data_IF_860150479307
#
_entry.id   IF_860150479307
#
_cell.length_a   1.000
_cell.length_b   1.000
_cell.length_c   1.000
_cell.angle_alpha   90.00
_cell.angle_beta   90.00
_cell.angle_gamma   90.00
#
_symmetry.space_group_name_H-M   'P 1'
#
loop_
_entity.id
_entity.type
_entity.pdbx_description
1 polymer ?
#
# COMPACT_ATOMS: atom_id res chain seq x y z
N UNK A 1 21.03 18.34 11.82
CA UNK A 1 20.85 19.63 11.71
C UNK A 1 19.44 20.02 12.05
N UNK A 2 18.23 19.82 11.83
CA UNK A 2 16.90 19.79 12.84
C UNK A 2 16.12 19.48 14.31
N UNK A 3 17.57 18.38 14.56
CA UNK A 3 17.08 17.84 15.75
C UNK A 3 17.34 18.64 16.89
N UNK A 4 15.86 18.62 17.82
CA UNK A 4 15.25 19.37 18.79
C UNK A 4 14.52 20.85 18.14
N UNK A 5 14.58 20.80 17.60
CA UNK A 5 13.25 21.80 16.50
C UNK A 5 11.96 21.46 16.57
N UNK A 6 11.18 22.44 17.42
CA UNK A 6 9.83 21.83 17.10
C UNK A 6 8.94 22.17 15.83
N UNK A 7 8.37 20.94 15.58
CA UNK A 7 7.53 20.77 14.70
C UNK A 7 6.07 21.23 14.64
N UNK A 8 5.95 22.75 14.43
CA UNK A 8 4.27 22.83 14.74
C UNK A 8 3.36 23.12 13.14
N UNK A 9 3.10 22.36 12.89
CA UNK A 9 2.07 22.09 11.74
C UNK A 9 1.29 23.35 11.49
N UNK A 10 0.53 23.85 13.00
CA UNK A 10 -0.53 23.93 12.82
C UNK A 10 -0.26 25.94 13.03
N UNK A 11 0.77 26.23 13.07
CA UNK A 11 1.21 28.21 12.86
C UNK A 11 2.30 28.03 11.65
N UNK A 12 2.57 26.68 11.45
CA UNK A 12 3.09 27.04 10.29
C UNK A 12 2.61 26.07 8.81
N UNK A 13 1.44 27.08 7.97
CA UNK A 13 0.92 26.46 6.45
C UNK A 13 1.48 25.41 5.93
N UNK A 14 2.92 26.18 5.63
CA UNK A 14 3.92 25.10 5.19
C UNK A 14 3.87 23.74 5.40
N UNK A 15 4.47 23.60 6.33
CA UNK A 15 4.81 22.44 7.03
C UNK A 15 3.22 21.66 7.42
N UNK A 16 2.06 22.48 7.34
CA UNK A 16 1.04 21.59 7.48
C UNK A 16 0.54 20.91 6.33
N UNK A 17 1.26 21.05 5.27
CA UNK A 17 0.23 20.92 3.32
C UNK A 17 2.03 19.71 2.98
N UNK A 18 2.90 19.86 4.15
CA UNK A 18 3.78 18.81 3.36
C UNK A 18 3.42 17.47 3.82
N UNK A 19 3.72 16.34 3.18
CA UNK A 19 3.51 15.18 2.91
C UNK A 19 4.25 14.22 4.05
N UNK A 20 5.17 14.61 4.47
CA UNK A 20 6.65 14.12 5.32
C UNK A 20 6.05 14.42 6.69
N UNK A 21 4.85 15.59 7.24
CA UNK A 21 4.06 15.60 8.38
C UNK A 21 2.80 15.11 7.87
N UNK A 22 2.13 14.48 7.38
CA UNK A 22 1.13 14.44 7.00
C UNK A 22 0.00 15.25 7.31
N UNK A 23 0.81 16.50 6.75
CA UNK A 23 -0.23 18.10 6.75
C UNK A 23 -0.87 18.12 8.12
N UNK A 24 0.41 17.89 9.01
CA UNK A 24 -0.37 18.01 10.51
C UNK A 24 -1.30 17.13 11.59
N UNK A 25 -1.23 15.72 10.87
CA UNK A 25 -2.01 14.90 10.88
C UNK A 25 -1.13 13.46 11.68
N UNK A 26 0.28 13.73 11.59
CA UNK A 26 0.99 12.73 12.36
C UNK A 26 0.23 11.86 13.03
N UNK A 27 0.31 10.64 13.17
CA UNK A 27 0.01 9.38 14.00
C UNK A 27 1.13 9.56 15.32
N UNK A 28 -0.07 9.90 16.65
CA UNK A 28 1.22 10.21 18.05
C UNK A 28 0.63 8.77 18.76
N UNK A 29 1.83 8.43 18.53
CA UNK A 29 2.06 6.93 19.15
C UNK A 29 1.83 6.76 20.64
N UNK A 30 1.14 5.99 21.58
CA UNK A 30 0.81 5.50 22.73
C UNK A 30 2.23 4.61 22.99
N UNK A 31 2.74 4.03 24.06
CA UNK A 31 3.58 2.81 24.24
C UNK A 31 3.44 1.95 23.19
N UNK A 32 2.12 1.62 23.21
CA UNK A 32 1.69 -0.36 22.67
C UNK A 32 1.75 0.01 20.76
N UNK A 33 1.30 1.59 20.77
CA UNK A 33 1.25 1.92 18.97
C UNK A 33 3.15 2.04 18.62
N UNK A 34 3.55 2.29 19.50
CA UNK A 34 5.39 2.51 19.38
C UNK A 34 5.77 0.49 19.07
N UNK A 35 5.65 0.41 19.97
CA UNK A 35 5.57 -1.20 20.23
C UNK A 35 5.25 -2.02 18.53
N UNK A 36 4.37 -1.67 18.38
CA UNK A 36 3.70 -2.62 17.47
C UNK A 36 4.17 -1.17 15.84
N UNK A 37 4.77 -0.67 16.30
CA UNK A 37 5.32 0.11 14.93
C UNK A 37 6.90 -0.50 14.83
N UNK A 38 7.27 -0.97 15.96
CA UNK A 38 8.77 -1.47 15.64
C UNK A 38 8.17 -3.01 15.00
N UNK A 39 7.48 -3.63 15.31
CA UNK A 39 7.07 -4.94 14.60
C UNK A 39 6.46 -4.67 13.26
N UNK A 40 5.84 -3.73 12.91
CA UNK A 40 5.85 -3.31 11.03
C UNK A 40 6.86 -2.93 10.63
N UNK A 41 7.93 -2.12 11.11
CA UNK A 41 9.19 -1.80 10.56
C UNK A 41 10.07 -2.44 10.66
N UNK A 42 9.46 -3.90 11.28
CA UNK A 42 10.96 -5.06 10.56
C UNK A 42 11.42 -5.46 9.48
N UNK A 43 12.03 -5.31 9.03
CA UNK A 43 13.31 -5.60 7.65
C UNK A 43 13.56 -7.33 7.75
N UNK A 44 12.92 -8.03 7.07
CA UNK A 44 12.72 -9.43 6.61
C UNK A 44 13.83 -9.96 5.47
N UNK A 45 14.57 -8.76 4.73
CA UNK A 45 15.24 -8.75 3.41
C UNK A 45 16.28 -9.15 4.01
N UNK A 46 16.78 -10.45 3.80
CA UNK A 46 18.24 -10.73 3.37
C UNK A 46 18.78 -9.88 2.24
N UNK A 47 18.68 -10.34 0.83
CA UNK A 47 19.37 -9.94 -0.17
C UNK A 47 18.08 -9.27 -1.28
N UNK A 48 18.32 -8.88 -2.57
CA UNK A 48 17.15 -8.36 -3.81
C UNK A 48 16.64 -9.24 -4.21
N UNK A 49 16.89 -10.63 -3.99
CA UNK A 49 15.58 -11.89 -4.49
C UNK A 49 15.54 -13.12 -3.16
N UNK A 50 15.78 -12.40 -1.87
CA UNK A 50 15.55 -13.72 -0.47
C UNK A 50 15.57 -12.52 0.85
N UNK A 51 14.33 -13.14 1.23
CA UNK A 51 13.56 -12.59 2.75
C UNK A 51 13.97 -13.76 3.27
N UNK A 52 13.68 -13.46 4.84
CA UNK A 52 13.66 -14.72 5.91
C UNK A 52 12.45 -14.77 6.07
N UNK A 53 12.36 -16.02 5.95
CA UNK A 53 10.90 -16.64 6.12
C UNK A 53 10.21 -16.53 7.22
N UNK A 54 11.86 -17.16 9.10
CA UNK A 54 11.12 -16.73 9.85
C UNK A 54 10.85 -15.39 10.53
N UNK A 55 11.74 -13.79 10.26
CA UNK A 55 11.44 -12.36 10.21
C UNK A 55 9.59 -12.54 10.41
N UNK A 56 9.32 -13.10 8.65
CA UNK A 56 7.98 -12.56 8.33
C UNK A 56 7.27 -14.13 8.94
N UNK A 57 7.34 -14.84 9.55
CA UNK A 57 6.32 -15.74 10.50
C UNK A 57 6.32 -15.31 11.60
N UNK A 58 7.13 -14.75 12.28
CA UNK A 58 7.20 -13.83 13.83
C UNK A 58 6.38 -12.58 13.59
N UNK A 59 6.38 -11.60 12.25
CA UNK A 59 5.37 -10.64 11.93
C UNK A 59 4.27 -11.02 11.54
N UNK A 60 3.86 -11.79 11.39
CA UNK A 60 2.32 -12.67 10.48
C UNK A 60 1.80 -12.81 12.05
N UNK A 61 2.24 -14.07 13.19
CA UNK A 61 2.06 -14.38 14.22
C UNK A 61 1.31 -13.21 15.24
N UNK A 62 2.54 -12.11 15.10
CA UNK A 62 2.33 -10.91 15.85
C UNK A 62 1.03 -10.28 15.46
N UNK A 63 0.87 -9.87 14.10
CA UNK A 63 -0.10 -9.06 13.43
C UNK A 63 -1.29 -9.96 13.50
N UNK A 64 -1.34 -11.41 13.43
CA UNK A 64 -2.68 -12.51 14.04
C UNK A 64 -3.02 -12.00 15.12
N UNK A 65 -2.19 -12.63 16.06
CA UNK A 65 -2.61 -12.40 17.94
C UNK A 65 -3.18 -11.03 17.93
N UNK A 66 -2.90 -10.00 17.70
CA UNK A 66 -3.05 -8.30 17.23
C UNK A 66 -4.81 -8.19 16.44
N UNK A 67 -4.75 -8.98 15.49
CA UNK A 67 -6.24 -9.21 14.81
C UNK A 67 -7.29 -9.12 15.02
N UNK A 68 -7.68 -10.01 16.36
CA UNK A 68 -8.49 -10.55 16.99
C UNK A 68 -9.20 -9.69 18.26
N UNK A 69 -8.54 -8.58 18.50
CA UNK A 69 -8.41 -7.59 19.31
C UNK A 69 -9.15 -6.41 18.67
N UNK A 70 -10.38 -5.63 18.62
CA UNK A 70 -10.57 -4.65 18.12
C UNK A 70 -9.96 -2.92 18.81
N UNK A 71 -9.26 -3.18 20.42
CA UNK A 71 -8.48 -2.49 21.20
C UNK A 71 -6.91 -2.51 20.82
N UNK A 72 -7.04 -3.14 19.98
CA UNK A 72 -5.38 -3.45 19.73
C UNK A 72 -4.60 -2.25 19.28
N UNK A 73 -3.58 -2.13 19.36
CA UNK A 73 -2.63 -0.94 18.71
C UNK A 73 -2.67 -1.12 17.11
N UNK A 74 -2.89 -1.99 16.81
CA UNK A 74 -2.80 -1.98 15.31
C UNK A 74 -3.48 -1.43 14.23
N UNK A 75 -5.14 -1.40 14.88
CA UNK A 75 -6.06 -0.61 14.68
C UNK A 75 -5.93 0.72 14.55
N UNK A 76 -5.07 1.42 15.20
CA UNK A 76 -4.65 2.82 15.19
C UNK A 76 -3.40 3.14 14.43
N UNK A 77 -2.98 1.98 13.53
CA UNK A 77 -1.73 2.47 12.33
C UNK A 77 -1.92 1.78 10.87
N UNK A 78 -2.24 2.16 10.07
CA UNK A 78 -3.05 2.05 8.95
C UNK A 78 -1.59 1.43 8.06
N UNK A 79 -0.62 1.69 8.16
CA UNK A 79 0.60 1.03 7.84
C UNK A 79 1.23 -0.87 8.38
N UNK A 80 0.12 -0.73 10.08
CA UNK A 80 0.57 -1.95 10.31
C UNK A 80 -0.60 -2.92 9.66
N UNK A 81 -1.42 -2.39 9.37
CA UNK A 81 -2.86 -3.58 8.59
C UNK A 81 -2.58 -3.74 7.26
N UNK A 82 -2.04 -2.85 6.11
CA UNK A 82 -1.20 -2.53 5.15
C UNK A 82 -0.02 -3.91 5.18
N UNK A 83 0.86 -3.41 6.15
CA UNK A 83 1.97 -5.01 6.04
C UNK A 83 1.28 -6.28 6.62
N UNK A 84 0.59 -6.52 7.11
CA UNK A 84 0.07 -7.43 7.49
C UNK A 84 -0.68 -8.27 6.07
N UNK A 85 -1.29 -7.32 5.45
CA UNK A 85 -2.25 -7.88 4.52
C UNK A 85 -1.02 -8.46 3.17
N UNK A 86 0.03 -7.70 3.35
CA UNK A 86 1.16 -7.79 2.35
C UNK A 86 1.54 -9.32 2.71
N UNK A 87 2.17 -9.34 3.89
CA UNK A 87 2.36 -10.73 4.40
C UNK A 87 1.69 -11.85 4.58
N UNK A 88 0.55 -11.58 4.19
CA UNK A 88 -0.94 -12.65 4.21
C UNK A 88 -1.00 -12.84 2.56
N UNK A 89 -0.65 -12.03 1.75
CA UNK A 89 -0.37 -12.30 0.05
C UNK A 89 0.42 -12.90 -0.40
N UNK A 90 2.09 -12.75 0.50
CA UNK A 90 2.56 -13.33 0.13
C UNK A 90 2.94 -14.80 0.77
N UNK A 91 2.47 -15.44 1.54
CA UNK A 91 2.24 -16.47 1.94
C UNK A 91 1.41 -17.17 0.97
N UNK A 92 0.49 -16.77 0.49
CA UNK A 92 -0.34 -17.47 -0.17
C UNK A 92 -0.09 -17.41 -1.73
N UNK A 93 0.53 -16.85 -1.91
CA UNK A 93 1.90 -16.89 -3.60
C UNK A 93 2.84 -17.75 -2.74
N UNK A 94 3.21 -17.85 -1.61
CA UNK A 94 3.96 -19.08 -2.18
C UNK A 94 3.67 -20.31 -2.01
N UNK A 95 2.16 -20.59 -1.29
CA UNK A 95 1.77 -21.94 -0.93
C UNK A 95 1.08 -22.49 -2.51
N UNK A 96 0.62 -21.35 -3.59
CA UNK A 96 0.17 -21.42 -4.94
C UNK A 96 1.17 -21.77 -5.89
N UNK A 97 2.47 -21.60 -5.39
CA UNK A 97 3.59 -22.03 -6.16
C UNK A 97 4.04 -23.29 -5.38
N UNK A 98 3.77 -23.90 -5.01
CA UNK A 98 3.63 -25.40 -3.95
C UNK A 98 5.06 -25.42 -3.51
N UNK A 99 5.71 -24.00 -2.40
CA UNK A 99 6.46 -23.65 -1.92
C UNK A 99 5.96 -24.05 -0.62
N UNK A 100 7.14 -24.81 0.52
CA UNK A 100 6.49 -25.34 1.79
C UNK A 100 6.44 -23.25 2.85
N UNK A 101 5.63 -23.18 3.61
CA UNK A 101 4.90 -22.44 4.39
C UNK A 101 5.38 -22.87 6.02
N UNK A 102 5.82 -22.45 7.05
CA UNK A 102 6.36 -22.83 8.06
C UNK A 102 5.32 -22.08 8.94
N UNK A 103 4.30 -21.90 8.44
CA UNK A 103 3.31 -21.18 9.26
C UNK A 103 2.44 -22.19 9.88
N UNK A 104 1.43 -22.30 11.06
CA UNK A 104 0.91 -23.14 11.02
C UNK A 104 -0.71 -22.75 10.99
N UNK A 105 -0.93 -21.82 10.23
CA UNK A 105 -2.56 -21.32 10.56
C UNK A 105 -2.13 -20.70 8.97
N UNK A 106 -2.44 -21.01 7.93
CA UNK A 106 -2.08 -20.64 6.06
C UNK A 106 -3.43 -19.70 5.84
N UNK A 107 -2.72 -18.31 5.75
CA UNK A 107 -3.64 -16.98 5.08
C UNK A 107 -4.35 -17.75 3.77
N UNK A 108 -5.50 -16.90 4.07
CA UNK A 108 -6.44 -17.02 2.69
C UNK A 108 -6.07 -16.10 1.83
N UNK A 109 -6.53 -15.92 0.19
CA UNK A 109 -6.57 -14.44 -0.19
C UNK A 109 -7.71 -13.96 0.18
N UNK A 110 -9.09 -14.21 0.86
CA UNK A 110 -9.83 -13.30 1.24
C UNK A 110 -9.37 -13.00 2.76
N UNK A 111 -8.32 -13.60 3.07
CA UNK A 111 -8.32 -12.58 4.60
C UNK A 111 -7.23 -11.40 4.03
N UNK A 112 -6.23 -12.21 3.46
CA UNK A 112 -5.72 -10.65 2.54
C UNK A 112 -5.95 -9.57 2.07
N UNK A 113 -7.09 -9.67 1.75
CA UNK A 113 -8.14 -8.92 0.89
C UNK A 113 -8.63 -8.20 2.07
N UNK A 114 -9.70 -8.66 2.90
CA UNK A 114 -9.45 -8.12 4.04
C UNK A 114 -8.95 -7.12 4.81
N UNK A 115 -7.78 -7.79 5.91
CA UNK A 115 -6.77 -6.72 5.89
C UNK A 115 -6.18 -5.17 4.38
N UNK A 116 -6.23 -5.26 3.43
CA UNK A 116 -6.27 -4.09 2.51
C UNK A 116 -7.67 -3.43 2.79
N UNK A 117 -8.54 -3.89 3.25
CA UNK A 117 -10.17 -2.74 2.97
C UNK A 117 -10.05 -2.62 4.92
N UNK A 118 -9.82 -3.33 5.89
CA UNK A 118 -9.18 -2.55 6.89
C UNK A 118 -7.86 -1.49 6.84
N UNK A 119 -7.32 -1.39 6.22
CA UNK A 119 -6.11 -0.77 6.03
C UNK A 119 -6.70 0.76 5.43
N UNK A 120 -7.70 0.47 4.34
CA UNK A 120 -8.34 1.51 3.65
C UNK A 120 -9.62 2.31 4.35
N UNK A 121 -10.18 1.62 5.41
CA UNK A 121 -11.24 1.76 5.86
C UNK A 121 -10.39 2.76 7.41
N UNK A 122 -9.38 2.20 7.57
CA UNK A 122 -8.88 3.04 8.66
C UNK A 122 -8.00 4.01 8.04
N UNK A 123 -7.54 4.13 7.19
CA UNK A 123 -6.97 4.95 5.86
C UNK A 123 -7.84 6.51 5.85
N UNK A 124 -9.15 6.28 5.69
CA UNK A 124 -10.37 7.04 4.91
C UNK A 124 -11.10 7.78 6.64
N UNK A 125 -10.95 6.91 7.94
CA UNK A 125 -10.95 7.69 9.11
C UNK A 125 -9.97 9.09 9.20
N UNK A 126 -8.25 8.70 9.09
CA UNK A 126 -7.59 9.47 8.83
C UNK A 126 -7.86 10.39 7.75
N UNK A 127 -9.12 11.07 7.68
CA UNK A 127 -9.80 12.09 6.61
C UNK A 127 -9.24 11.68 5.27
N UNK A 128 -8.22 10.30 4.59
CA UNK A 128 -7.63 10.05 3.41
C UNK A 128 -6.44 11.16 3.47
N UNK A 129 -5.87 11.56 4.73
CA UNK A 129 -4.47 12.23 5.11
C UNK A 129 -3.18 10.93 4.55
N UNK A 130 -3.48 9.24 4.78
CA UNK A 130 -2.76 8.65 4.92
C UNK A 130 -2.67 8.03 3.26
N UNK A 131 -1.72 8.02 2.32
CA UNK A 131 -2.02 7.59 1.24
C UNK A 131 -1.57 6.16 1.11
N UNK A 132 -0.11 5.70 1.95
CA UNK A 132 0.15 4.04 1.62
C UNK A 132 -1.03 3.03 2.06
N UNK A 133 -1.70 3.44 2.50
CA UNK A 133 -3.52 1.93 2.35
C UNK A 133 -4.01 2.00 1.27
N UNK A 134 -4.20 3.33 0.39
CA UNK A 134 -4.63 3.39 -0.85
C UNK A 134 -3.61 2.97 -2.15
N UNK A 135 -2.38 3.02 -2.51
CA UNK A 135 -1.78 2.94 -2.98
C UNK A 135 -0.90 1.24 -2.74
N UNK A 136 -1.22 0.61 -1.50
CA UNK A 136 -0.61 -0.39 -1.03
C UNK A 136 -2.06 -1.51 -1.54
N UNK A 137 -3.31 -1.45 -1.39
CA UNK A 137 -4.48 -1.91 -1.76
C UNK A 137 -3.87 -1.66 -3.41
N UNK A 138 -4.02 -0.80 -4.40
CA UNK A 138 -4.29 -0.61 -5.65
C UNK A 138 -2.65 -1.51 -6.34
N UNK A 139 -1.16 -1.93 -5.58
CA UNK A 139 -0.79 -3.19 -6.13
C UNK A 139 -1.20 -3.87 -5.69
N UNK A 140 -1.81 -4.63 -4.80
CA UNK A 140 -2.34 -5.76 -4.82
C UNK A 140 -3.29 -6.11 -5.45
N UNK A 141 -4.30 -5.52 -6.22
CA UNK A 141 -5.09 -5.48 -6.70
C UNK A 141 -4.56 -5.58 -8.63
N UNK A 142 -3.65 -4.99 -8.39
CA UNK A 142 -2.19 -5.07 -10.00
C UNK A 142 -2.24 -6.23 -10.38
N UNK A 143 -1.11 -6.83 -8.63
CA UNK A 143 -0.48 -7.94 -9.00
C UNK A 143 -1.36 -9.50 -9.56
N UNK A 144 -2.88 -8.99 -8.94
CA UNK A 144 -3.67 -10.11 -8.53
C UNK A 144 -4.75 -9.65 -10.01
N UNK A 145 -4.12 -9.36 -10.95
CA UNK A 145 -4.78 -8.80 -12.66
C UNK A 145 -6.18 -8.49 -12.14
N UNK A 146 -6.56 -7.93 -11.11
CA UNK A 146 -7.70 -7.35 -10.97
C UNK A 146 -7.83 -5.85 -11.26
N UNK A 147 -8.05 -5.31 -12.60
CA UNK A 147 -7.79 -4.02 -12.99
C UNK A 147 -8.62 -2.47 -12.39
N UNK A 148 -9.67 -3.87 -12.53
CA UNK A 148 -11.03 -2.45 -11.90
C UNK A 148 -10.71 -1.53 -10.57
N UNK A 149 -10.72 -2.48 -9.60
CA UNK A 149 -10.72 -2.35 -8.10
C UNK A 149 -9.09 -1.47 -8.08
N UNK A 150 -7.74 -2.36 -8.97
CA UNK A 150 -6.76 -1.41 -8.47
C UNK A 150 -6.75 0.11 -9.16
N UNK A 151 -7.61 0.39 -9.95
CA UNK A 151 -7.49 1.36 -10.79
C UNK A 151 -8.36 2.58 -9.81
N UNK A 152 -9.50 2.12 -9.24
CA UNK A 152 -10.35 2.56 -8.22
C UNK A 152 -8.99 2.95 -6.85
N UNK A 153 -8.36 2.46 -6.39
CA UNK A 153 -7.78 2.48 -5.26
C UNK A 153 -6.89 3.40 -5.36
N UNK A 154 -6.02 3.58 -6.74
CA UNK A 154 -5.25 4.21 -7.61
C UNK A 154 -5.60 5.94 -7.33
N UNK A 155 -6.90 6.09 -8.33
CA UNK A 155 -7.59 7.26 -7.89
C UNK A 155 -7.66 7.65 -6.35
N UNK A 156 -8.20 6.80 -5.74
CA UNK A 156 -8.23 7.30 -4.33
C UNK A 156 -6.88 7.90 -3.52
N UNK A 157 -5.75 7.20 -3.95
CA UNK A 157 -4.66 7.30 -3.58
C UNK A 157 -3.77 8.96 -4.49
N UNK A 158 -4.06 9.04 -5.11
CA UNK A 158 -4.19 10.51 -6.26
C UNK A 158 -4.97 11.41 -5.57
N UNK A 159 -6.08 11.09 -5.23
CA UNK A 159 -6.96 12.11 -4.53
C UNK A 159 -6.17 12.75 -3.16
N UNK A 160 -5.89 11.82 -2.09
CA UNK A 160 -5.56 11.74 -1.14
C UNK A 160 -4.41 12.91 -1.14
N UNK A 161 -3.28 12.45 -1.92
CA UNK A 161 -2.24 13.19 -2.51
C UNK A 161 -2.58 14.52 -2.61
N UNK A 162 -3.45 14.89 -3.95
CA UNK A 162 -3.89 16.31 -4.25
C UNK A 162 -4.72 17.09 -3.22
N UNK A 163 -5.22 16.11 -2.66
CA UNK A 163 -6.12 17.27 -1.63
C UNK A 163 -5.60 17.53 -0.42
N UNK A 164 -4.80 16.83 0.29
CA UNK A 164 -3.87 17.56 1.01
C UNK A 164 -2.94 17.70 1.19
N UNK A 165 -1.83 17.65 0.38
CA UNK A 165 -0.52 18.05 0.27
C UNK A 165 -0.47 18.89 -1.29
N UNK A 166 1.06 19.80 -0.87
CA UNK A 166 1.67 20.80 -1.27
C UNK A 166 2.91 20.53 -1.40
N UNK A 167 3.55 19.78 -2.77
CA UNK A 167 4.64 19.38 -2.99
C UNK A 167 5.88 19.79 -2.40
N UNK A 168 6.65 19.19 -1.84
CA UNK A 168 8.11 19.60 -1.27
C UNK A 168 8.95 18.77 -1.49
N UNK A 169 10.24 19.05 -1.78
CA UNK A 169 11.34 18.81 -1.75
C UNK A 169 11.39 17.25 -1.03
N UNK A 170 11.48 17.44 0.05
CA UNK A 170 11.23 16.53 1.17
C UNK A 170 10.33 15.29 0.63
N UNK A 171 9.42 15.45 -0.15
CA UNK A 171 8.33 14.86 -0.14
C UNK A 171 8.88 13.44 -1.27
N UNK A 172 9.95 13.45 -1.94
CA UNK A 172 10.46 12.53 -2.95
C UNK A 172 10.10 11.20 -3.10
N UNK A 173 9.69 10.87 -1.67
CA UNK A 173 8.90 9.01 -1.90
C UNK A 173 7.81 9.23 -2.33
N UNK A 174 6.75 9.87 -1.68
CA UNK A 174 5.69 10.03 -2.16
C UNK A 174 5.62 10.24 -3.73
N UNK A 175 6.39 11.36 -4.13
CA UNK A 175 6.60 11.26 -5.67
C UNK A 175 6.81 9.98 -6.42
N UNK A 176 8.13 9.06 -5.87
CA UNK A 176 8.20 7.70 -6.61
C UNK A 176 7.30 6.52 -6.61
N UNK A 177 6.60 6.77 -5.44
CA UNK A 177 5.69 5.64 -5.13
C UNK A 177 4.08 6.28 -6.30
N UNK A 178 3.64 7.07 -6.33
CA UNK A 178 2.78 7.86 -7.08
C UNK A 178 3.31 7.79 -8.49
N UNK A 179 4.89 7.86 -8.84
CA UNK A 179 5.07 7.31 -10.60
C UNK A 179 5.07 6.05 -10.69
N UNK A 180 5.48 5.33 -9.50
CA UNK A 180 5.36 3.17 -10.04
C UNK A 180 3.90 2.95 -10.39
N UNK A 181 3.06 3.75 -9.53
CA UNK A 181 1.45 3.87 -9.29
C UNK A 181 0.98 3.93 -10.67
N UNK A 182 1.46 5.17 -11.01
CA UNK A 182 1.16 5.39 -12.29
C UNK A 182 1.65 5.10 -13.70
N UNK A 183 2.51 4.39 -13.43
CA UNK A 183 3.11 3.41 -14.39
C UNK A 183 2.94 2.35 -14.51
N UNK A 184 2.13 1.35 -13.51
CA UNK A 184 1.33 0.29 -13.31
C UNK A 184 0.02 0.61 -14.05
N UNK A 185 -0.53 1.87 -13.85
CA UNK A 185 -1.68 2.29 -14.67
C UNK A 185 -1.80 2.64 -15.73
N UNK A 186 -0.56 2.87 -16.35
CA UNK A 186 -0.37 2.47 -18.06
C UNK A 186 -0.05 1.62 -18.58
N UNK A 187 0.44 0.46 -17.64
CA UNK A 187 0.42 -0.50 -17.90
C UNK A 187 -0.98 -1.29 -18.18
N UNK A 188 -2.11 -1.37 -17.09
CA UNK A 188 -3.74 -1.57 -17.23
C UNK A 188 -3.89 -1.16 -18.60
N UNK A 189 -3.44 0.42 -19.07
CA UNK A 189 -4.33 0.63 -20.43
C UNK A 189 -3.95 -0.53 -21.64
N UNK A 190 -2.67 -0.36 -21.54
CA UNK A 190 -2.19 -1.31 -22.46
C UNK A 190 -2.72 -2.60 -22.65
N UNK A 191 -3.05 -3.20 -21.38
CA UNK A 191 -3.14 -4.82 -21.25
C UNK A 191 -4.84 -5.00 -21.28
N UNK A 192 -5.50 -3.77 -21.15
CA UNK A 192 -7.28 -3.37 -21.17
C UNK A 192 -7.07 -3.02 -22.72
N UNK A 193 -6.61 -2.34 -23.60
CA UNK A 193 -7.03 -1.91 -24.66
C UNK A 193 -7.30 -3.16 -25.70
N UNK A 194 -8.01 -3.15 -26.26
CA UNK A 194 -8.37 -4.60 -27.36
C UNK A 194 -7.08 -4.10 -28.22
N UNK A 195 -6.52 -5.41 -28.77
CA UNK A 195 -5.67 -4.93 -29.95
C UNK A 195 -6.67 -4.71 -31.18
N UNK A 196 -7.34 -3.79 -31.32
CA UNK A 196 -8.01 -3.60 -32.49
C UNK A 196 -7.55 -2.54 -33.45
N UNK A 197 -6.49 -1.93 -33.38
CA UNK A 197 -5.97 -1.38 -33.67
C UNK A 197 -5.33 -1.68 -34.89
N UNK A 198 -4.65 -3.45 -34.69
CA UNK A 198 -3.81 -3.76 -35.87
C UNK A 198 -4.99 -4.77 -36.81
N UNK A 199 -6.19 -5.10 -36.42
CA UNK A 199 -7.34 -5.02 -37.52
C UNK A 199 -7.88 -4.63 -38.55
N UNK A 200 -8.29 -3.41 -38.58
CA UNK A 200 -8.99 -2.21 -38.35
C UNK A 200 -8.83 -1.42 -39.98
N UNK A 201 -7.10 -1.76 -40.50
CA UNK A 201 -6.89 -1.28 -41.10
C UNK A 201 -5.96 -1.90 -42.40
N UNK A 202 -6.07 -3.14 -42.39
CA UNK A 202 -6.03 -4.14 -43.58
C UNK A 202 -7.50 -4.93 -44.23
N UNK A 203 -8.58 -4.37 -43.36
CA UNK A 203 -9.74 -4.46 -44.22
C UNK A 203 -10.28 -3.43 -44.78
N UNK A 204 -9.65 -2.51 -45.10
CA UNK A 204 -9.80 -0.84 -45.58
C UNK A 204 -9.20 -0.78 -47.29
N UNK A 205 -8.77 -2.15 -46.85
CA UNK A 205 -7.47 -1.85 -48.30
C UNK A 205 -7.92 -2.55 -49.34
N UNK A 206 -8.35 -3.80 -48.95
CA UNK A 206 -9.62 -4.56 -49.39
C UNK A 206 -10.44 -4.03 -50.70
N UNK A 207 -11.38 -3.88 -49.85
CA UNK A 207 -12.50 -2.49 -50.88
C UNK A 207 -12.60 -1.72 -51.68
N UNK A 208 -11.07 -1.40 -52.51
CA UNK A 208 -10.80 -0.64 -53.17
C UNK A 208 -9.97 -0.97 -54.68
N UNK A 209 -10.21 -2.07 -55.20
CA UNK A 209 -9.85 -2.76 -56.68
C UNK A 209 -11.08 -3.05 -57.27
#
# INVERSE_FOLDING_TARGET
EKEGEEVNTQVDERLGRMWMYLGGRGIVCDRQMAAMSVVANMNWTISKSADSDEVGDVMREVFRFHADDPLSPMWSLPTALGNRADIEEIEVGLREKGKPTTSAFPSSLDEAKGAFDDAVWLGRDYERAVFYPFSMASAFYFRRKLFAPSLFFAVEAVYAVCTHYSYSKHDDEMRKEVEEMMENVGKIAKLTLPSQVATGEEERKEDSE
#
